data_IF_844835025430
#
_entry.id   IF_844835025430
#
_cell.length_a   1.000
_cell.length_b   1.000
_cell.length_c   1.000
_cell.angle_alpha   90.00
_cell.angle_beta   90.00
_cell.angle_gamma   90.00
#
_symmetry.space_group_name_H-M   'P 1'
#
loop_
_entity.id
_entity.type
_entity.pdbx_description
1 polymer ?
#
# COMPACT_ATOMS: atom_id res chain seq x y z
N UNK A 1 -45.32 44.34 32.09
CA UNK A 1 -46.31 45.44 31.45
C UNK A 1 -45.50 44.28 29.99
N UNK A 2 -45.89 43.74 29.60
CA UNK A 2 -45.77 43.20 28.13
C UNK A 2 -46.13 44.23 26.99
N UNK A 3 -45.47 44.55 25.89
CA UNK A 3 -45.43 44.57 24.83
C UNK A 3 -45.20 44.01 23.44
N UNK A 4 -45.68 42.74 23.39
CA UNK A 4 -45.52 41.97 21.69
C UNK A 4 -45.66 42.60 20.99
N UNK A 5 -45.37 42.08 20.10
CA UNK A 5 -45.44 41.81 18.52
C UNK A 5 -44.70 43.07 17.60
N UNK A 6 -43.45 42.37 16.92
CA UNK A 6 -43.51 41.61 15.56
C UNK A 6 -43.89 41.99 14.18
N UNK A 7 -43.24 42.18 13.32
CA UNK A 7 -43.37 42.20 12.04
C UNK A 7 -41.60 42.27 11.38
N UNK A 8 -41.32 41.27 10.57
CA UNK A 8 -41.08 41.02 9.47
C UNK A 8 -40.05 41.18 9.16
N UNK A 9 -38.90 40.82 8.72
CA UNK A 9 -38.57 40.02 7.25
C UNK A 9 -37.34 39.21 7.50
N UNK A 10 -36.78 37.79 6.77
CA UNK A 10 -36.08 37.43 6.30
C UNK A 10 -34.91 36.90 6.61
N UNK A 11 -34.33 36.02 6.91
CA UNK A 11 -34.57 34.80 5.89
C UNK A 11 -32.62 35.16 6.10
N UNK A 12 -31.69 34.53 6.69
CA UNK A 12 -30.45 33.72 5.66
C UNK A 12 -30.19 32.85 6.74
N UNK A 13 -30.50 31.74 6.19
CA UNK A 13 -30.01 30.19 6.40
C UNK A 13 -28.53 30.39 5.63
N UNK A 14 -27.92 30.84 6.70
CA UNK A 14 -25.76 30.56 6.13
C UNK A 14 -25.69 29.14 6.51
N UNK A 15 -25.87 28.43 5.22
CA UNK A 15 -25.17 27.35 5.27
C UNK A 15 -23.32 27.48 5.92
N UNK A 16 -23.67 26.72 7.55
CA UNK A 16 -22.16 27.08 7.45
C UNK A 16 -21.43 25.24 7.15
N UNK A 17 -20.62 25.25 5.99
CA UNK A 17 -20.04 24.55 5.42
C UNK A 17 -18.40 24.89 6.58
N UNK A 18 -18.64 23.49 7.07
CA UNK A 18 -17.76 23.06 8.15
C UNK A 18 -16.08 23.29 7.70
N UNK A 19 -15.72 23.89 7.53
CA UNK A 19 -14.34 24.33 6.98
C UNK A 19 -13.51 23.00 8.10
N UNK A 20 -12.54 22.48 7.69
CA UNK A 20 -11.38 21.62 8.33
C UNK A 20 -10.55 22.68 8.93
N UNK A 21 -10.04 23.14 10.01
CA UNK A 21 -9.08 23.67 10.66
C UNK A 21 -7.47 22.68 10.51
N UNK A 22 -7.27 22.32 9.37
CA UNK A 22 -5.61 21.90 9.60
C UNK A 22 -5.06 22.76 10.69
N UNK A 23 -4.91 21.81 11.36
CA UNK A 23 -3.71 22.76 12.65
C UNK A 23 -2.77 23.98 12.24
N UNK A 24 -2.89 24.95 11.85
CA UNK A 24 -2.07 26.10 11.59
C UNK A 24 -0.74 25.67 12.54
N UNK A 25 0.52 25.57 12.35
CA UNK A 25 1.77 25.40 13.13
C UNK A 25 2.18 26.12 12.95
N UNK A 26 1.95 27.76 14.07
CA UNK A 26 2.55 29.24 13.89
C UNK A 26 3.75 29.64 13.35
N UNK A 27 4.53 28.76 13.69
CA UNK A 27 6.16 28.65 13.43
C UNK A 27 6.41 28.38 12.49
N UNK A 28 6.17 27.76 11.65
CA UNK A 28 6.67 26.58 10.05
C UNK A 28 6.72 27.74 9.28
N UNK A 29 8.11 28.26 8.83
CA UNK A 29 7.79 28.10 7.31
C UNK A 29 7.43 27.61 6.12
N UNK A 30 6.82 28.00 5.22
CA UNK A 30 6.15 27.15 3.98
C UNK A 30 7.58 27.06 3.51
N UNK A 31 7.93 25.38 3.24
CA UNK A 31 8.80 25.25 1.93
C UNK A 31 8.45 26.02 0.53
N UNK A 32 9.47 26.77 -0.01
CA UNK A 32 9.27 27.03 -1.25
C UNK A 32 9.57 25.46 -2.15
N UNK A 33 8.86 25.36 -3.27
CA UNK A 33 8.73 24.25 -4.38
C UNK A 33 9.81 24.18 -4.71
N UNK A 34 10.89 24.59 -5.25
CA UNK A 34 12.06 24.42 -5.44
C UNK A 34 12.63 23.30 -3.79
N UNK A 35 12.78 23.86 -2.76
CA UNK A 35 13.37 23.33 -1.85
C UNK A 35 12.27 22.25 -1.25
N UNK A 36 11.23 21.89 -1.68
CA UNK A 36 10.39 20.41 -1.42
C UNK A 36 10.83 19.51 -2.47
N UNK A 37 11.20 19.88 -3.87
CA UNK A 37 11.42 18.89 -4.96
C UNK A 37 12.78 18.68 -4.52
N UNK A 38 13.74 19.54 -3.85
CA UNK A 38 15.10 19.34 -3.64
C UNK A 38 15.46 18.26 -2.17
N UNK A 39 14.31 18.12 -1.41
CA UNK A 39 14.23 17.89 -0.44
C UNK A 39 13.89 16.25 -0.48
N UNK A 40 13.04 16.09 -1.73
CA UNK A 40 12.69 14.83 -2.36
C UNK A 40 13.99 13.40 -1.70
N UNK A 41 13.33 12.21 -1.87
CA UNK A 41 14.80 11.56 -1.24
C UNK A 41 15.66 10.70 -2.48
N UNK A 42 16.09 11.99 -2.91
CA UNK A 42 17.28 11.87 -3.99
C UNK A 42 18.24 13.22 -4.20
N UNK A 43 17.67 14.14 -3.01
CA UNK A 43 18.53 15.00 -3.01
C UNK A 43 20.07 15.24 -3.20
N UNK A 44 20.89 14.94 -4.53
CA UNK A 44 22.04 14.76 -4.78
C UNK A 44 22.71 13.37 -5.45
N UNK A 45 21.55 12.73 -6.15
CA UNK A 45 22.18 11.10 -6.44
C UNK A 45 22.02 11.35 -8.41
N UNK A 46 23.29 11.81 -8.77
CA UNK A 46 23.35 11.77 -9.91
C UNK A 46 23.43 10.72 -11.06
N UNK A 47 23.64 9.26 -10.39
CA UNK A 47 23.12 8.03 -11.55
C UNK A 47 22.96 7.33 -10.29
N UNK A 48 21.73 6.45 -10.77
CA UNK A 48 21.37 5.06 -10.17
C UNK A 48 21.34 3.94 -11.17
N UNK A 49 22.59 3.19 -10.55
CA UNK A 49 23.04 2.04 -11.54
C UNK A 49 21.91 0.62 -10.34
N UNK A 50 21.18 0.14 -11.23
CA UNK A 50 20.37 -1.01 -10.24
C UNK A 50 20.51 -2.29 -11.11
N UNK A 51 21.28 -3.36 -10.60
CA UNK A 51 21.32 -4.44 -10.99
C UNK A 51 20.79 -5.63 -10.36
N UNK A 52 20.03 -6.47 -10.99
CA UNK A 52 18.60 -7.26 -10.32
C UNK A 52 19.35 -8.66 -11.09
N UNK A 53 20.29 -9.59 -10.33
CA UNK A 53 19.65 -11.11 -10.86
C UNK A 53 19.30 -12.32 -9.83
N UNK A 54 18.65 -12.82 -10.91
CA UNK A 54 17.95 -14.14 -9.84
C UNK A 54 18.23 -15.49 -10.33
N UNK A 55 18.94 -16.33 -9.98
CA UNK A 55 19.31 -17.69 -10.55
C UNK A 55 18.68 -18.65 -9.60
N UNK A 56 18.46 -19.54 -10.31
CA UNK A 56 17.38 -20.60 -9.55
C UNK A 56 17.29 -21.90 -11.07
N UNK A 57 18.13 -22.84 -9.31
CA UNK A 57 18.85 -24.50 -10.44
C UNK A 57 18.11 -25.34 -9.28
N UNK A 58 16.85 -26.12 -9.86
CA UNK A 58 16.38 -27.02 -9.48
C UNK A 58 17.01 -28.57 -10.33
N UNK A 59 17.61 -29.66 -9.51
CA UNK A 59 17.32 -30.75 -9.88
C UNK A 59 16.55 -31.81 -8.97
N UNK A 60 15.24 -32.09 -9.85
CA UNK A 60 14.29 -33.49 -9.39
C UNK A 60 14.68 -34.54 -9.91
N UNK A 61 15.01 -35.62 -9.08
CA UNK A 61 15.48 -36.35 -9.93
C UNK A 61 14.78 -38.21 -9.11
N UNK A 62 15.02 -38.98 -9.30
CA UNK A 62 14.80 -40.05 -8.44
C UNK A 62 13.41 -40.43 -8.07
N UNK A 63 12.27 -39.66 -8.21
CA UNK A 63 10.87 -39.06 -7.50
C UNK A 63 10.41 -40.49 -7.91
N UNK A 64 10.40 -41.22 -6.54
CA UNK A 64 9.29 -42.51 -6.84
C UNK A 64 7.80 -42.31 -5.92
N UNK A 65 6.60 -42.58 -6.03
CA UNK A 65 5.46 -42.20 -5.67
C UNK A 65 4.52 -43.58 -5.47
N UNK A 66 4.61 -44.92 -4.50
CA UNK A 66 3.84 -46.33 -4.17
C UNK A 66 2.98 -46.26 -3.18
N UNK A 67 1.91 -47.51 -3.37
CA UNK A 67 0.77 -46.79 -2.36
C UNK A 67 -0.70 -46.14 -3.12
N UNK A 68 -1.50 -46.28 -1.93
CA UNK A 68 -2.64 -45.25 -2.20
C UNK A 68 -2.12 -43.88 -1.50
N UNK A 69 -2.04 -42.73 -2.81
CA UNK A 69 -1.40 -41.81 -2.37
C UNK A 69 -2.84 -40.72 -2.47
N UNK A 70 -2.76 -39.99 -1.14
CA UNK A 70 -4.14 -38.86 -1.10
C UNK A 70 -3.42 -37.48 -0.74
N UNK A 71 -3.57 -36.81 -2.17
CA UNK A 71 -3.07 -35.25 -1.48
C UNK A 71 -4.28 -34.40 -1.03
N UNK A 72 -3.69 -33.04 -0.77
CA UNK A 72 -4.99 -32.53 -0.03
C UNK A 72 -5.57 -31.29 -0.83
N UNK A 73 -6.17 -30.86 -0.60
CA UNK A 73 -6.66 -29.66 -1.00
C UNK A 73 -6.20 -27.94 -0.39
N UNK A 74 -5.27 -27.35 -1.58
CA UNK A 74 -4.70 -25.89 -1.15
C UNK A 74 -5.75 -25.19 -1.50
N UNK A 75 -6.38 -24.47 0.05
CA UNK A 75 -7.61 -23.93 0.77
C UNK A 75 -7.22 -22.38 1.05
N UNK A 76 -7.26 -21.08 0.47
CA UNK A 76 -6.79 -20.16 0.77
C UNK A 76 -8.16 -19.40 0.80
N UNK A 77 -8.20 -18.99 2.64
CA UNK A 77 -10.31 -18.73 2.79
C UNK A 77 -10.17 -16.90 2.80
N UNK A 78 -11.83 -16.47 2.82
CA UNK A 78 -12.04 -15.53 3.14
C UNK A 78 -11.15 -14.91 3.84
N UNK A 79 -11.02 -13.19 3.55
CA UNK A 79 -10.28 -12.17 4.07
C UNK A 79 -8.55 -12.49 4.51
N UNK A 80 -8.46 -13.57 3.82
CA UNK A 80 -7.06 -14.02 3.97
C UNK A 80 -5.68 -13.10 3.65
N UNK A 81 -5.95 -11.83 2.78
CA UNK A 81 -5.95 -10.89 2.12
C UNK A 81 -6.02 -9.64 2.55
N UNK A 82 -7.14 -9.27 3.25
CA UNK A 82 -8.04 -8.56 3.94
C UNK A 82 -7.06 -7.35 4.54
N UNK A 83 -7.05 -6.05 4.30
CA UNK A 83 -6.97 -5.10 4.43
C UNK A 83 -4.87 -5.18 4.00
N UNK A 84 -4.60 -5.62 3.67
CA UNK A 84 -3.09 -6.11 3.20
C UNK A 84 -2.70 -4.61 2.45
N UNK A 85 -1.92 -4.03 2.41
CA UNK A 85 -1.02 -2.77 1.54
C UNK A 85 0.54 -3.60 1.63
N UNK A 86 1.03 -4.17 0.71
CA UNK A 86 2.15 -4.10 0.13
C UNK A 86 2.16 -5.36 -1.07
N UNK A 87 2.97 -6.25 -0.61
CA UNK A 87 3.13 -7.68 -1.08
C UNK A 87 2.64 -9.11 -0.46
N UNK A 88 1.90 -9.66 -1.21
CA UNK A 88 1.44 -11.26 -0.69
C UNK A 88 2.49 -12.20 -2.05
N UNK A 89 2.50 -13.13 -1.32
CA UNK A 89 3.17 -14.07 -2.65
C UNK A 89 2.32 -15.31 -1.46
N UNK A 90 2.25 -15.94 -2.58
CA UNK A 90 1.08 -17.62 -1.58
C UNK A 90 1.99 -18.22 -3.00
N UNK A 91 2.46 -19.64 -2.54
CA UNK A 91 2.69 -20.61 -3.28
C UNK A 91 2.09 -21.66 -2.27
N UNK A 92 1.06 -22.63 -2.47
CA UNK A 92 0.97 -24.17 -2.35
C UNK A 92 1.20 -25.21 -3.81
N UNK A 93 1.02 -26.50 -2.56
CA UNK A 93 1.17 -27.51 -3.38
C UNK A 93 0.62 -28.74 -2.38
N UNK A 94 -0.21 -29.44 -2.91
CA UNK A 94 -0.71 -30.11 -2.30
C UNK A 94 -0.66 -31.57 -2.89
N UNK A 95 0.46 -31.47 -3.40
CA UNK A 95 0.91 -32.87 -4.03
C UNK A 95 2.17 -33.43 -3.81
N UNK A 96 2.44 -34.49 -4.51
CA UNK A 96 4.24 -35.10 -3.44
C UNK A 96 4.85 -34.02 -5.25
N UNK A 97 6.82 -34.51 -5.03
CA UNK A 97 7.23 -34.48 -5.75
C UNK A 97 7.79 -33.02 -6.86
N UNK A 98 7.12 -32.23 -5.63
CA UNK A 98 6.95 -30.70 -6.27
C UNK A 98 8.39 -29.97 -5.55
N UNK A 99 9.22 -29.15 -6.95
CA UNK A 99 10.41 -28.30 -6.44
C UNK A 99 9.56 -26.80 -6.92
N UNK A 100 9.56 -25.79 -6.13
CA UNK A 100 9.48 -24.55 -5.92
C UNK A 100 10.30 -23.79 -6.18
N UNK A 101 10.82 -23.03 -6.92
CA UNK A 101 11.24 -21.58 -7.06
C UNK A 101 10.54 -20.98 -7.48
N UNK A 102 10.73 -19.87 -6.46
CA UNK A 102 10.03 -18.57 -6.26
C UNK A 102 11.04 -17.42 -5.90
N UNK A 103 11.38 -15.96 -7.01
CA UNK A 103 12.14 -15.18 -6.96
C UNK A 103 11.10 -14.13 -6.84
N UNK A 104 10.78 -13.12 -6.00
CA UNK A 104 10.55 -11.55 -5.63
C UNK A 104 11.47 -11.23 -5.38
N UNK A 105 11.47 -9.86 -6.77
CA UNK A 105 12.54 -8.87 -6.69
C UNK A 105 11.77 -7.73 -7.15
N UNK A 106 11.67 -6.99 -5.55
CA UNK A 106 11.51 -5.21 -5.07
C UNK A 106 12.49 -4.28 -5.68
N UNK A 107 12.66 -3.52 -6.83
CA UNK A 107 13.04 -2.78 -6.68
C UNK A 107 12.43 -0.99 -6.36
N UNK A 108 12.56 -0.26 -5.50
CA UNK A 108 12.03 0.99 -5.13
C UNK A 108 12.81 1.82 -5.37
N UNK A 109 12.32 2.89 -6.63
CA UNK A 109 13.34 3.77 -6.98
C UNK A 109 12.04 5.33 -6.41
N UNK A 110 12.13 5.82 -5.17
CA UNK A 110 10.88 7.25 -4.98
C UNK A 110 11.48 8.17 -5.75
N UNK A 111 11.02 8.73 -6.84
CA UNK A 111 11.37 10.02 -8.12
C UNK A 111 10.21 11.16 -7.78
N UNK A 112 10.85 12.39 -7.10
CA UNK A 112 9.99 13.14 -7.37
C UNK A 112 10.00 14.05 -8.86
#
# INVERSE_FOLDING_TARGET
MARFINRMLMAALVSVASASWAGDWPDAEPMSADQLEAASGRQGIPLQWQLNESEQNALVSGNVLSGPVKTGDNRISDQAFGNMSGIATVIQNTGNQVVIQDSTQINILINH
#
